data_IF_192347590341
#
_entry.id   IF_192347590341
#
_cell.length_a   1.000
_cell.length_b   1.000
_cell.length_c   1.000
_cell.angle_alpha   90.00
_cell.angle_beta   90.00
_cell.angle_gamma   90.00
#
_symmetry.space_group_name_H-M   'P 1'
#
loop_
_entity.id
_entity.type
_entity.pdbx_description
1 polymer ?
#
# COMPACT_ATOMS: atom_id res chain seq x y z
N UNK A 1 -10.79 -11.39 0.91
CA UNK A 1 -10.65 -10.98 -0.10
C UNK A 1 -10.44 -12.12 -1.04
N UNK A 2 -11.40 -11.88 -2.29
CA UNK A 2 -11.61 -13.33 -2.93
C UNK A 2 -10.85 -13.00 -4.18
N UNK A 3 -9.48 -13.97 -3.99
CA UNK A 3 -8.87 -14.12 -4.86
C UNK A 3 -9.40 -14.78 -6.38
N UNK A 4 -9.56 -14.35 -7.46
CA UNK A 4 -9.79 -15.01 -8.85
C UNK A 4 -9.00 -16.18 -9.22
N UNK A 5 -7.76 -16.48 -9.11
CA UNK A 5 -6.92 -17.61 -8.90
C UNK A 5 -7.88 -18.62 -8.23
N UNK A 6 -8.33 -18.41 -6.43
CA UNK A 6 -8.38 -19.32 -5.37
C UNK A 6 -9.96 -19.59 -6.63
N UNK A 7 -10.60 -19.01 -7.02
CA UNK A 7 -12.23 -19.26 -7.49
C UNK A 7 -11.72 -20.05 -8.54
N UNK A 8 -11.05 -19.95 -9.49
CA UNK A 8 -10.36 -20.57 -10.62
C UNK A 8 -9.76 -22.16 -10.31
N UNK A 9 -9.30 -22.22 -8.81
CA UNK A 9 -8.37 -23.33 -8.65
C UNK A 9 -9.53 -24.09 -8.46
N UNK A 10 -10.43 -23.79 -7.48
CA UNK A 10 -11.77 -24.02 -6.26
C UNK A 10 -12.88 -24.57 -7.31
N UNK A 11 -12.57 -24.20 -9.18
CA UNK A 11 -13.91 -24.71 -10.18
C UNK A 11 -15.18 -23.91 -10.07
N UNK A 12 -14.98 -22.64 -9.29
CA UNK A 12 -16.30 -21.75 -8.92
C UNK A 12 -16.03 -20.98 -10.25
N UNK A 13 -15.04 -20.54 -11.33
CA UNK A 13 -15.07 -19.69 -12.09
C UNK A 13 -14.43 -20.90 -13.34
N UNK A 14 -14.75 -21.02 -14.33
CA UNK A 14 -14.14 -21.75 -15.54
C UNK A 14 -13.29 -21.32 -16.43
N UNK A 15 -13.06 -20.40 -16.84
CA UNK A 15 -12.24 -20.23 -18.19
C UNK A 15 -11.06 -18.95 -17.71
N UNK A 16 -10.32 -18.39 -18.17
CA UNK A 16 -9.46 -16.82 -18.87
C UNK A 16 -10.88 -16.42 -18.80
N UNK A 17 -10.44 -14.38 -18.62
CA UNK A 17 -11.42 -14.17 -19.22
C UNK A 17 -11.65 -12.85 -17.89
N UNK A 18 -12.08 -12.02 -18.21
CA UNK A 18 -12.37 -10.80 -17.18
C UNK A 18 -13.98 -10.42 -16.17
N UNK A 19 -13.55 -10.48 -14.97
CA UNK A 19 -14.15 -10.92 -13.80
C UNK A 19 -14.61 -9.63 -13.04
N UNK A 20 -15.96 -9.32 -12.94
CA UNK A 20 -15.82 -7.79 -11.76
C UNK A 20 -16.23 -8.12 -10.77
N UNK A 21 -15.82 -7.67 -9.24
CA UNK A 21 -15.71 -7.94 -8.50
C UNK A 21 -16.32 -6.49 -7.78
N UNK A 22 -17.19 -6.77 -6.97
CA UNK A 22 -17.64 -5.22 -6.09
C UNK A 22 -17.29 -5.36 -4.90
N UNK A 23 -16.47 -4.03 -4.52
CA UNK A 23 -15.81 -4.49 -3.36
C UNK A 23 -16.14 -3.28 -2.31
N UNK A 24 -16.04 -2.86 -1.47
CA UNK A 24 -16.67 -1.49 -0.41
C UNK A 24 -15.89 0.04 -0.98
N UNK A 25 -14.83 -0.58 -1.58
CA UNK A 25 -14.77 1.00 -2.41
C UNK A 25 -15.02 1.10 -4.07
N UNK A 26 -16.00 0.35 -4.56
CA UNK A 26 -16.38 0.10 -6.05
C UNK A 26 -16.23 -0.99 -6.55
N UNK A 27 -15.98 -0.66 -7.68
CA UNK A 27 -15.98 -1.99 -9.02
C UNK A 27 -14.69 -2.40 -9.10
N UNK A 28 -14.04 -3.35 -9.12
CA UNK A 28 -12.61 -3.66 -9.56
C UNK A 28 -13.36 -4.79 -10.71
N UNK A 29 -12.24 -4.44 -11.90
CA UNK A 29 -12.08 -5.37 -12.28
C UNK A 29 -10.89 -6.94 -13.06
N UNK A 30 -11.25 -7.39 -12.85
CA UNK A 30 -9.62 -8.91 -12.62
C UNK A 30 -9.89 -9.51 -14.17
N UNK A 31 -9.19 -9.80 -14.85
CA UNK A 31 -8.79 -10.04 -16.05
C UNK A 31 -7.84 -11.46 -15.59
N UNK A 32 -8.52 -12.90 -16.00
CA UNK A 32 -7.72 -13.73 -15.89
C UNK A 32 -6.74 -14.20 -16.49
N UNK A 33 -5.59 -14.16 -16.95
CA UNK A 33 -5.24 -14.36 -18.17
C UNK A 33 -5.22 -16.50 -18.43
N UNK A 34 -4.33 -16.41 -17.49
CA UNK A 34 -4.08 -18.21 -16.87
C UNK A 34 -4.06 -18.63 -15.50
N UNK A 35 -3.82 -19.76 -15.23
CA UNK A 35 -3.99 -20.30 -14.00
C UNK A 35 -3.08 -19.82 -12.69
N UNK A 36 -2.17 -18.80 -12.93
CA UNK A 36 -1.23 -18.47 -12.40
C UNK A 36 -1.03 -17.04 -12.24
N UNK A 37 -1.85 -16.11 -13.13
CA UNK A 37 -1.56 -14.75 -13.56
C UNK A 37 -2.94 -14.05 -13.87
N UNK A 38 -3.33 -12.90 -12.89
CA UNK A 38 -4.24 -11.90 -13.15
C UNK A 38 -4.06 -10.55 -12.70
N UNK A 39 -4.31 -9.59 -13.64
CA UNK A 39 -4.50 -8.32 -13.94
C UNK A 39 -5.87 -7.63 -13.18
N UNK A 40 -5.62 -6.88 -12.23
CA UNK A 40 -6.55 -6.24 -11.62
C UNK A 40 -6.20 -4.46 -12.08
N UNK A 41 -7.41 -4.21 -12.68
CA UNK A 41 -7.92 -2.57 -12.88
C UNK A 41 -8.69 -2.28 -11.44
N UNK A 42 -7.73 -1.61 -10.65
CA UNK A 42 -8.18 -1.12 -9.66
C UNK A 42 -8.91 0.12 -9.70
N UNK A 43 -9.60 0.58 -8.77
CA UNK A 43 -10.54 1.98 -8.04
C UNK A 43 -9.60 3.09 -8.85
N UNK A 44 -9.90 4.10 -9.05
CA UNK A 44 -9.25 5.44 -9.26
C UNK A 44 -8.27 5.88 -8.29
N UNK A 45 -6.78 5.90 -7.95
CA UNK A 45 -5.96 6.05 -7.29
C UNK A 45 -5.78 7.70 -7.80
N UNK A 46 -5.48 8.15 -6.86
CA UNK A 46 -4.90 9.91 -7.10
C UNK A 46 -4.05 10.32 -5.87
N UNK A 47 -3.04 11.86 -6.20
CA UNK A 47 -2.65 12.06 -4.51
C UNK A 47 -3.21 13.36 -4.24
N UNK A 48 -4.28 13.00 -3.19
CA UNK A 48 -4.45 13.87 -2.25
C UNK A 48 -3.84 15.10 -1.51
N UNK A 49 -2.33 15.29 -1.12
CA UNK A 49 -1.43 16.04 -0.78
C UNK A 49 -0.36 15.65 -1.15
N UNK A 50 0.57 16.54 -1.22
CA UNK A 50 1.80 16.20 -1.73
C UNK A 50 2.97 16.92 -0.62
N UNK A 51 4.07 16.17 -0.37
CA UNK A 51 5.47 17.25 0.38
C UNK A 51 4.19 17.56 1.79
N UNK A 52 3.84 16.59 2.67
CA UNK A 52 3.46 16.84 4.12
C UNK A 52 4.65 16.36 4.78
N UNK A 53 5.17 17.67 5.68
CA UNK A 53 5.79 17.49 7.08
C UNK A 53 5.42 16.38 8.16
N UNK A 54 6.28 15.71 8.97
CA UNK A 54 5.99 15.41 10.34
C UNK A 54 6.80 15.14 10.84
N UNK A 55 6.95 15.51 11.92
CA UNK A 55 8.06 16.03 13.03
C UNK A 55 7.77 14.46 13.95
N UNK A 56 8.55 13.28 13.48
CA UNK A 56 8.07 12.20 14.10
C UNK A 56 8.77 11.90 15.65
N UNK A 57 8.60 11.66 16.82
CA UNK A 57 9.84 11.84 17.70
C UNK A 57 10.49 9.97 17.87
N UNK A 58 11.35 10.07 17.86
CA UNK A 58 13.28 9.26 17.13
C UNK A 58 13.46 9.34 16.23
N UNK A 59 12.94 9.94 15.27
CA UNK A 59 12.98 9.59 13.77
C UNK A 59 13.39 10.88 12.94
N UNK A 60 12.89 12.20 13.76
CA UNK A 60 12.93 13.60 13.34
C UNK A 60 12.04 13.97 12.20
N UNK A 61 12.25 14.76 10.83
CA UNK A 61 11.33 15.25 10.18
C UNK A 61 11.21 13.98 8.93
N UNK A 62 9.78 13.80 8.37
CA UNK A 62 9.74 12.91 7.83
C UNK A 62 8.61 13.45 6.52
N UNK A 63 9.03 13.61 5.57
CA UNK A 63 7.99 14.07 4.30
C UNK A 63 7.44 12.74 3.75
N UNK A 64 6.40 13.08 3.03
CA UNK A 64 5.78 12.16 1.98
C UNK A 64 4.56 12.90 1.84
N UNK A 65 3.64 12.28 0.63
CA UNK A 65 2.56 12.85 0.01
C UNK A 65 1.24 11.52 0.88
N UNK A 66 0.44 12.00 0.58
CA UNK A 66 -0.98 11.53 0.99
C UNK A 66 -1.76 10.63 -0.08
N UNK A 67 -1.58 10.09 -0.69
CA UNK A 67 -2.57 9.17 -1.87
C UNK A 67 -3.88 7.98 -1.05
N UNK A 68 -4.39 7.88 -2.28
CA UNK A 68 -5.56 7.12 -1.76
C UNK A 68 -5.57 6.02 -3.57
N UNK A 69 -5.20 5.25 -2.85
CA UNK A 69 -5.11 3.92 -3.82
C UNK A 69 -5.78 2.51 -3.82
N UNK A 70 -7.56 2.84 -3.20
CA UNK A 70 -8.67 2.13 -2.23
C UNK A 70 -8.72 2.00 -0.73
N UNK A 71 -6.93 2.13 -0.63
CA UNK A 71 -6.79 2.83 0.64
C UNK A 71 -6.18 4.09 0.86
N UNK A 72 -6.02 4.63 1.93
CA UNK A 72 -5.53 5.76 2.08
C UNK A 72 -3.99 5.58 2.87
N UNK A 73 -2.87 6.10 2.19
CA UNK A 73 -1.38 5.60 2.26
C UNK A 73 -0.71 7.48 2.72
N UNK A 74 0.48 7.24 3.73
CA UNK A 74 1.20 8.23 3.59
C UNK A 74 2.45 7.30 3.00
N UNK A 75 2.79 7.90 1.37
CA UNK A 75 3.95 7.57 0.79
C UNK A 75 5.14 8.44 1.36
N UNK A 76 6.21 7.77 1.79
CA UNK A 76 7.47 8.08 2.42
C UNK A 76 8.69 8.79 1.48
N UNK A 77 8.99 10.28 1.08
CA UNK A 77 9.96 10.38 0.18
C UNK A 77 11.11 10.71 1.11
N UNK A 78 11.61 9.11 0.79
CA UNK A 78 13.03 8.57 1.14
C UNK A 78 13.77 7.94 0.21
N UNK A 79 14.63 8.40 -0.40
CA UNK A 79 15.31 7.61 -1.49
C UNK A 79 16.40 7.33 -1.25
N UNK A 80 16.63 7.10 0.35
CA UNK A 80 18.22 6.56 0.38
C UNK A 80 17.91 5.75 1.78
N UNK A 81 16.86 5.52 2.09
CA UNK A 81 16.12 4.08 2.83
C UNK A 81 16.59 2.66 2.02
N UNK A 82 17.39 2.23 2.69
CA UNK A 82 17.35 0.26 2.41
C UNK A 82 16.93 -0.50 2.71
N UNK A 83 15.95 -1.45 2.04
CA UNK A 83 14.59 -2.37 2.58
C UNK A 83 15.49 -3.45 2.53
N UNK A 84 15.70 -4.24 3.62
CA UNK A 84 16.04 -5.48 3.60
C UNK A 84 15.20 -6.08 5.02
N UNK A 85 14.99 -7.96 4.71
CA UNK A 85 14.35 -8.34 5.04
C UNK A 85 14.57 -8.57 6.88
N UNK A 86 16.19 -8.33 6.94
CA UNK A 86 17.01 -8.30 8.76
C UNK A 86 16.55 -6.81 9.33
N UNK A 87 16.04 -6.51 8.76
CA UNK A 87 15.58 -4.87 8.85
C UNK A 87 13.79 -4.89 9.54
N UNK A 88 13.44 -5.84 9.02
CA UNK A 88 11.60 -5.42 9.57
C UNK A 88 11.26 -4.96 10.78
N UNK A 89 11.92 -5.41 12.00
CA UNK A 89 11.60 -4.81 12.66
C UNK A 89 11.63 -3.19 13.31
N UNK A 90 12.83 -2.86 12.62
CA UNK A 90 12.98 -1.46 12.85
C UNK A 90 12.31 -0.66 11.88
N UNK A 91 12.04 -0.90 10.62
CA UNK A 91 10.78 -0.67 9.59
C UNK A 91 9.61 -0.28 10.20
N UNK A 92 9.25 -1.84 10.77
CA UNK A 92 7.89 -1.82 11.45
C UNK A 92 7.63 -0.35 12.57
N UNK A 93 8.70 -0.27 13.43
CA UNK A 93 8.59 0.84 14.17
C UNK A 93 8.57 1.79 14.03
N UNK A 94 9.34 2.35 13.16
CA UNK A 94 9.39 3.51 11.86
C UNK A 94 8.01 3.79 11.66
N UNK A 95 7.50 3.04 10.94
CA UNK A 95 6.18 3.37 10.15
C UNK A 95 5.05 3.32 11.47
N UNK A 96 5.00 2.48 12.31
CA UNK A 96 4.00 2.43 13.49
C UNK A 96 4.26 4.16 13.99
N UNK A 97 5.48 4.53 14.60
CA UNK A 97 5.53 6.18 14.81
C UNK A 97 5.11 6.89 13.68
N UNK A 98 5.67 6.66 12.32
CA UNK A 98 5.23 8.15 11.25
C UNK A 98 3.13 8.28 11.47
N UNK A 99 2.69 6.56 11.67
CA UNK A 99 0.91 6.54 11.30
C UNK A 99 0.54 6.97 12.75
N UNK A 100 1.22 6.71 14.14
CA UNK A 100 0.55 7.42 15.13
C UNK A 100 0.98 8.86 15.30
N UNK A 101 1.87 8.97 14.53
CA UNK A 101 2.22 10.80 14.31
C UNK A 101 1.13 11.46 13.52
N UNK A 102 0.69 10.73 12.60
CA UNK A 102 0.05 11.24 11.60
C UNK A 102 -1.57 11.47 12.42
N UNK A 103 -1.56 10.56 13.27
CA UNK A 103 -3.09 10.27 14.26
C UNK A 103 -2.99 11.24 15.20
N UNK A 104 -1.98 11.86 15.80
CA UNK A 104 -1.73 12.80 16.93
C UNK A 104 -1.83 14.40 16.46
N UNK A 105 -1.53 14.17 14.82
CA UNK A 105 -1.96 15.83 14.68
C UNK A 105 -2.54 16.02 13.81
N UNK A 106 -3.70 14.82 13.56
CA UNK A 106 -5.00 14.84 12.61
C UNK A 106 -4.66 15.48 11.19
N UNK A 107 -3.68 14.79 10.83
CA UNK A 107 -3.52 14.54 9.68
C UNK A 107 -4.22 13.82 8.54
N UNK A 108 -4.91 13.47 7.88
CA UNK A 108 -5.80 12.42 7.36
C UNK A 108 -6.04 12.89 5.83
N UNK A 109 -6.67 11.74 5.02
CA UNK A 109 -6.94 11.79 3.60
C UNK A 109 -8.27 12.96 3.34
N UNK A 110 -9.32 12.59 2.66
CA UNK A 110 -10.14 13.23 1.93
C UNK A 110 -11.38 13.48 3.16
N UNK A 111 -12.06 14.32 3.28
CA UNK A 111 -12.97 13.91 4.21
C UNK A 111 -12.79 13.63 5.44
N UNK A 112 -12.01 13.65 6.21
CA UNK A 112 -11.37 12.98 7.51
C UNK A 112 -10.64 11.83 7.86
N UNK A 113 -10.80 10.89 6.66
CA UNK A 113 -10.43 9.48 6.50
C UNK A 113 -9.26 9.15 7.45
N UNK A 114 -9.32 8.34 7.70
CA UNK A 114 -7.93 7.92 8.09
C UNK A 114 -6.77 7.02 7.07
N UNK A 115 -5.75 7.56 7.79
CA UNK A 115 -4.35 6.97 6.82
C UNK A 115 -3.92 5.98 7.57
N UNK A 116 -4.28 4.41 7.37
CA UNK A 116 -3.59 3.93 8.24
C UNK A 116 -2.69 2.27 7.80
N UNK A 117 -2.14 2.44 6.21
CA UNK A 117 -0.98 2.68 5.54
C UNK A 117 0.16 3.43 5.27
N UNK A 118 0.95 3.04 5.57
CA UNK A 118 2.34 3.83 5.85
C UNK A 118 3.42 3.29 4.90
N UNK A 119 3.87 3.54 3.53
CA UNK A 119 4.61 3.28 2.76
C UNK A 119 6.22 3.49 2.74
N UNK A 120 7.14 2.80 2.80
CA UNK A 120 8.39 3.31 2.60
C UNK A 120 8.89 2.68 1.05
N UNK A 121 9.55 3.64 -0.12
CA UNK A 121 10.22 3.19 -1.20
C UNK A 121 11.17 3.43 -0.99
N UNK A 122 12.58 2.49 -1.37
CA UNK A 122 13.96 2.43 -1.83
C UNK A 122 14.11 1.64 -3.10
N UNK A 123 15.79 1.98 -3.38
CA UNK A 123 16.31 1.34 -4.72
C UNK A 123 15.91 -0.26 -4.49
N UNK A 124 16.12 -0.59 -6.34
CA UNK A 124 15.60 -2.00 -6.16
C UNK A 124 16.72 -2.62 -6.33
N UNK A 125 16.67 -4.07 -5.64
CA UNK A 125 17.49 -5.29 -5.87
C UNK A 125 17.76 -6.35 -6.73
N UNK A 126 16.90 -6.18 -7.39
CA UNK A 126 16.82 -6.53 -8.96
C UNK A 126 16.88 -5.85 -10.20
N UNK A 127 17.78 -6.37 -11.04
CA UNK A 127 17.55 -4.96 -11.89
C UNK A 127 16.32 -5.03 -13.21
N UNK A 128 15.38 -6.33 -12.45
CA UNK A 128 14.01 -5.91 -13.60
C UNK A 128 12.92 -5.21 -12.72
N UNK A 129 13.12 -4.83 -11.27
CA UNK A 129 12.18 -3.94 -10.67
C UNK A 129 12.57 -2.54 -10.59
N UNK A 130 11.83 -1.59 -10.49
CA UNK A 130 11.63 -0.10 -10.47
C UNK A 130 12.40 0.20 -8.77
N UNK A 131 11.52 -0.70 -8.29
CA UNK A 131 11.74 -0.04 -6.65
C UNK A 131 11.79 -0.99 -5.79
N UNK A 132 11.63 -0.86 -4.31
CA UNK A 132 11.67 -2.08 -3.42
C UNK A 132 10.57 -1.05 -2.23
N UNK A 133 9.25 -1.80 -1.43
CA UNK A 133 8.88 -1.04 -0.44
C UNK A 133 8.55 -2.00 0.68
N UNK A 134 8.36 -1.61 1.13
CA UNK A 134 8.07 -1.86 2.70
C UNK A 134 6.73 -1.28 3.03
N UNK A 135 5.52 -2.01 3.60
CA UNK A 135 4.25 -1.22 3.82
C UNK A 135 3.47 -1.74 4.81
N UNK A 136 3.70 -0.77 5.70
CA UNK A 136 3.01 -0.72 7.42
C UNK A 136 1.23 -1.06 7.22
N UNK A 137 0.79 -2.20 7.48
CA UNK A 137 -1.20 -2.04 6.75
C UNK A 137 -1.60 -2.79 8.63
N UNK A 138 -2.84 -1.77 8.71
CA UNK A 138 -3.86 -1.90 9.97
C UNK A 138 -3.36 -3.43 10.63
N UNK A 139 -3.11 -3.14 12.14
CA UNK A 139 -3.12 -4.11 12.84
C UNK A 139 -1.57 -4.46 12.70
N UNK A 140 -0.67 -3.28 12.40
CA UNK A 140 0.79 -3.39 12.65
C UNK A 140 1.59 -5.42 11.93
N UNK A 141 0.88 -5.02 10.95
CA UNK A 141 1.10 -6.30 10.14
C UNK A 141 2.03 -5.26 8.95
N UNK A 142 2.85 -5.74 8.10
CA UNK A 142 3.90 -5.79 7.15
C UNK A 142 3.15 -6.08 5.83
N UNK A 143 3.36 -5.79 4.38
CA UNK A 143 3.51 -6.14 3.04
C UNK A 143 4.84 -6.33 2.57
#
# INVERSE_FOLDING_TARGET
>A
MLRTLTLHHLGRIAAPGTYRLETPVGVVSAELHNAHEVTFTNVASYRHRKDVELDVPGYGRVRGDIAWGGNWFFLVADPTIELRLADVPALTDRTVAIRRELHRTGVTGADGAEIDHVELSGPPQRPDADARNFVLCPGDAYD
#
